data_IF_126855134801
#
_entry.id   IF_126855134801
#
_cell.length_a   1.000
_cell.length_b   1.000
_cell.length_c   1.000
_cell.angle_alpha   90.00
_cell.angle_beta   90.00
_cell.angle_gamma   90.00
#
_symmetry.space_group_name_H-M   'P 1'
#
loop_
_entity.id
_entity.type
_entity.pdbx_description
1 polymer ?
#
# COMPACT_ATOMS: atom_id res chain seq x y z
N UNK A 1 35.43 5.70 11.74
CA UNK A 1 36.37 5.30 11.99
C UNK A 1 36.35 4.42 13.55
N UNK A 2 36.74 3.36 13.06
CA UNK A 2 36.81 2.55 14.29
C UNK A 2 37.81 1.38 13.69
N UNK A 3 39.02 1.29 14.78
CA UNK A 3 40.30 0.42 14.50
C UNK A 3 40.06 -0.93 14.73
N UNK A 4 40.28 -1.44 13.65
CA UNK A 4 40.05 -2.68 14.80
C UNK A 4 42.00 -3.31 14.65
N UNK A 5 42.37 -3.65 15.91
CA UNK A 5 43.43 -3.82 16.34
C UNK A 5 43.56 -5.83 16.67
N UNK A 6 44.73 -5.97 15.52
CA UNK A 6 44.91 -7.36 15.32
C UNK A 6 45.83 -8.41 16.34
N UNK A 7 44.88 -9.29 16.68
CA UNK A 7 45.38 -9.90 18.05
C UNK A 7 47.14 -10.71 17.61
N UNK A 8 47.94 -10.99 18.64
CA UNK A 8 49.17 -11.08 19.00
C UNK A 8 49.36 -12.55 17.85
N UNK A 9 50.76 -12.73 17.57
CA UNK A 9 51.52 -13.86 16.98
C UNK A 9 52.00 -14.70 18.26
N UNK A 10 51.46 -15.79 18.28
CA UNK A 10 51.78 -16.78 18.89
C UNK A 10 53.02 -16.97 18.69
N UNK A 11 53.94 -17.23 19.16
CA UNK A 11 55.75 -18.09 18.93
C UNK A 11 55.41 -19.13 18.74
N UNK A 12 56.14 -20.45 17.93
CA UNK A 12 56.13 -21.98 18.26
C UNK A 12 57.56 -21.75 18.97
N UNK A 13 57.34 -22.63 19.75
CA UNK A 13 58.80 -23.22 20.79
C UNK A 13 59.99 -23.59 19.57
N UNK A 14 60.61 -23.02 18.90
CA UNK A 14 62.08 -24.11 18.68
C UNK A 14 62.48 -24.98 19.51
N UNK A 15 62.23 -26.46 19.66
CA UNK A 15 62.54 -27.59 20.23
C UNK A 15 64.04 -27.63 19.53
N UNK A 16 65.23 -26.77 19.94
CA UNK A 16 66.02 -27.20 20.14
C UNK A 16 66.91 -28.52 20.51
N UNK A 17 66.86 -29.46 19.65
CA UNK A 17 67.55 -30.70 20.19
C UNK A 17 68.86 -30.47 20.44
N UNK A 18 69.48 -30.46 21.55
CA UNK A 18 70.73 -30.19 22.59
C UNK A 18 71.13 -31.52 22.20
N UNK A 19 72.01 -32.03 21.78
CA UNK A 19 73.18 -33.07 21.73
C UNK A 19 73.98 -32.56 22.85
N UNK A 20 74.23 -33.50 23.60
CA UNK A 20 75.12 -33.38 24.86
C UNK A 20 76.42 -33.99 23.89
N UNK A 21 77.83 -33.01 23.82
CA UNK A 21 78.75 -33.69 23.34
C UNK A 21 79.58 -33.65 24.84
N UNK A 22 79.68 -34.80 25.31
CA UNK A 22 80.58 -35.07 26.54
C UNK A 22 82.11 -34.71 26.41
N UNK A 23 82.18 -33.44 26.68
CA UNK A 23 84.01 -33.03 26.60
C UNK A 23 84.29 -33.71 28.11
N UNK A 24 85.51 -34.98 27.86
CA UNK A 24 86.00 -34.88 28.63
C UNK A 24 88.06 -34.95 28.30
N UNK A 25 88.69 -34.28 28.88
CA UNK A 25 89.83 -34.66 29.43
C UNK A 25 91.05 -34.40 28.96
N UNK A 26 92.08 -33.01 28.26
CA UNK A 26 93.15 -33.65 27.59
C UNK A 26 93.92 -34.08 28.89
N UNK A 27 94.39 -35.51 28.38
CA UNK A 27 95.43 -36.19 29.29
C UNK A 27 96.50 -36.38 27.98
N UNK A 28 97.86 -35.81 28.42
CA UNK A 28 98.99 -36.13 27.50
C UNK A 28 99.69 -37.39 27.57
N UNK A 29 99.13 -37.93 26.73
CA UNK A 29 100.11 -39.37 26.50
C UNK A 29 99.63 -39.46 25.12
N UNK A 30 101.28 -40.20 24.24
CA UNK A 30 101.41 -40.25 22.75
C UNK A 30 100.10 -41.75 22.65
N UNK A 31 99.09 -41.01 22.21
CA UNK A 31 98.15 -42.35 22.22
C UNK A 31 97.78 -41.74 20.97
N UNK A 32 98.71 -42.48 19.57
CA UNK A 32 98.35 -42.74 18.44
C UNK A 32 96.63 -43.30 17.87
N UNK A 33 95.69 -42.92 18.53
CA UNK A 33 94.55 -42.53 17.95
C UNK A 33 95.14 -43.32 16.75
N UNK A 34 95.20 -44.39 15.91
CA UNK A 34 95.20 -44.77 14.52
C UNK A 34 94.08 -43.35 13.49
N UNK A 35 94.39 -42.86 12.46
CA UNK A 35 93.68 -42.12 11.39
C UNK A 35 92.50 -43.28 11.49
N UNK A 36 91.00 -43.00 11.67
CA UNK A 36 89.87 -43.90 11.64
C UNK A 36 89.99 -44.13 10.31
N UNK A 37 90.51 -44.93 9.75
CA UNK A 37 90.52 -45.91 8.87
C UNK A 37 89.62 -45.60 7.85
N UNK A 38 89.68 -44.54 6.65
CA UNK A 38 88.47 -43.99 5.87
C UNK A 38 87.13 -45.19 6.57
N UNK A 39 86.21 -44.70 6.03
CA UNK A 39 85.73 -45.66 5.70
C UNK A 39 85.37 -46.35 4.36
N UNK A 40 85.36 -48.10 4.22
CA UNK A 40 85.72 -48.34 2.72
C UNK A 40 85.13 -47.94 1.90
N UNK A 41 85.22 -47.61 0.73
CA UNK A 41 84.96 -47.15 -0.41
C UNK A 41 83.30 -47.94 -0.95
N UNK A 42 83.94 -49.59 -0.10
CA UNK A 42 82.59 -50.36 -0.43
C UNK A 42 81.31 -50.86 0.38
N UNK A 43 81.52 -50.01 1.95
CA UNK A 43 81.31 -49.73 2.86
C UNK A 43 80.41 -47.84 3.10
N UNK A 44 80.56 -47.04 1.78
CA UNK A 44 80.16 -46.09 2.19
C UNK A 44 78.96 -46.22 0.60
N UNK A 45 79.42 -47.29 -0.53
CA UNK A 45 78.60 -47.74 -1.41
C UNK A 45 77.17 -48.06 -1.08
N UNK A 46 77.77 -49.15 0.06
CA UNK A 46 76.24 -50.18 0.56
C UNK A 46 75.63 -49.33 1.32
N UNK A 47 75.77 -48.16 2.05
CA UNK A 47 75.32 -47.18 2.96
C UNK A 47 74.52 -46.38 1.76
N UNK A 48 75.07 -46.04 1.13
CA UNK A 48 74.52 -44.91 -0.14
C UNK A 48 73.23 -45.05 -0.63
N UNK A 49 73.33 -46.70 -1.28
CA UNK A 49 72.20 -47.48 -2.18
C UNK A 49 71.27 -48.24 -0.56
N UNK A 50 71.37 -48.14 0.66
CA UNK A 50 70.03 -48.28 1.45
C UNK A 50 69.60 -46.65 1.85
N UNK A 51 70.74 -45.67 1.77
CA UNK A 51 69.62 -44.17 1.85
C UNK A 51 69.10 -43.92 0.12
N UNK A 52 69.26 -44.48 -0.32
CA UNK A 52 68.67 -44.40 -1.92
C UNK A 52 67.36 -44.98 -2.00
N UNK A 53 67.84 -46.12 -1.20
CA UNK A 53 66.31 -47.21 -0.90
C UNK A 53 64.55 -46.09 -0.16
N UNK A 54 65.15 -46.13 0.90
CA UNK A 54 65.03 -45.22 2.12
C UNK A 54 64.02 -43.91 1.32
N UNK A 55 64.88 -43.20 0.55
CA UNK A 55 64.76 -41.67 -0.24
C UNK A 55 63.35 -42.13 -1.10
N UNK A 56 63.72 -43.08 -1.86
CA UNK A 56 62.73 -43.95 -2.68
C UNK A 56 61.31 -43.98 -2.11
N UNK A 57 60.98 -45.08 -0.83
CA UNK A 57 60.02 -45.31 -0.15
C UNK A 57 59.54 -43.81 0.19
N UNK A 58 59.99 -42.99 0.96
CA UNK A 58 59.82 -41.72 1.16
C UNK A 58 58.99 -41.38 0.08
N UNK A 59 59.58 -40.79 -1.12
CA UNK A 59 58.85 -40.35 -2.14
C UNK A 59 57.74 -41.12 -2.66
N UNK A 60 57.73 -42.05 -2.74
CA UNK A 60 56.17 -42.93 -2.61
C UNK A 60 55.47 -42.67 -2.04
N UNK A 61 55.64 -42.51 -0.57
CA UNK A 61 55.00 -42.18 0.60
C UNK A 61 54.41 -40.54 0.48
N UNK A 62 54.82 -39.65 -0.36
CA UNK A 62 54.90 -38.23 -0.10
C UNK A 62 53.84 -38.15 -1.34
N UNK A 63 54.06 -38.92 -2.17
CA UNK A 63 52.89 -39.09 -3.49
C UNK A 63 51.52 -39.37 -3.14
N UNK A 64 51.73 -40.12 -2.43
CA UNK A 64 50.21 -40.88 -1.62
C UNK A 64 49.57 -39.72 -0.91
N UNK A 65 50.57 -39.23 -0.33
CA UNK A 65 49.79 -38.36 0.54
C UNK A 65 49.16 -36.42 -0.16
N UNK A 66 50.08 -36.21 -0.80
CA UNK A 66 49.55 -35.41 -2.07
C UNK A 66 48.65 -36.01 -3.04
N UNK A 67 48.11 -36.56 -3.50
CA UNK A 67 47.04 -37.74 -4.02
C UNK A 67 45.32 -37.39 -3.03
N UNK A 68 45.91 -37.89 -1.48
CA UNK A 68 44.92 -37.39 -0.42
C UNK A 68 44.41 -35.97 -0.63
N UNK A 69 45.64 -35.48 -0.37
CA UNK A 69 45.45 -34.22 -0.38
C UNK A 69 44.66 -33.35 -1.04
N UNK A 70 44.60 -33.87 -2.46
CA UNK A 70 43.76 -33.44 -3.55
C UNK A 70 42.46 -34.17 -3.64
N UNK A 71 42.32 -35.06 -2.87
CA UNK A 71 41.17 -35.68 -2.57
C UNK A 71 40.25 -34.93 -1.79
N UNK A 72 40.77 -34.74 -1.02
CA UNK A 72 40.11 -34.04 0.10
C UNK A 72 39.68 -32.53 -0.22
N UNK A 73 40.63 -31.45 -0.73
CA UNK A 73 40.47 -30.59 -1.52
C UNK A 73 39.58 -30.92 -2.56
N UNK A 74 39.20 -31.69 -3.36
CA UNK A 74 37.93 -31.95 -4.47
C UNK A 74 36.99 -32.72 -3.77
N UNK A 75 37.07 -32.58 -2.66
CA UNK A 75 35.48 -32.83 -1.83
C UNK A 75 35.36 -31.72 -1.05
N UNK A 76 35.81 -30.88 -0.46
CA UNK A 76 36.07 -29.63 0.00
C UNK A 76 35.10 -28.45 -1.03
N UNK A 77 35.70 -28.32 -2.02
CA UNK A 77 35.34 -27.93 -3.34
C UNK A 77 33.99 -28.23 -3.77
N UNK A 78 33.27 -29.72 -3.94
CA UNK A 78 31.98 -29.80 -4.18
C UNK A 78 30.62 -29.76 -3.19
N UNK A 79 31.52 -29.75 -1.99
CA UNK A 79 30.24 -29.45 -0.48
C UNK A 79 30.15 -27.92 -0.64
N UNK A 80 31.36 -27.30 -1.55
CA UNK A 80 30.96 -25.87 -1.26
C UNK A 80 30.17 -25.26 -2.01
N UNK A 81 30.23 -25.81 -3.25
CA UNK A 81 29.52 -25.85 -4.30
C UNK A 81 27.77 -26.46 -4.32
N UNK A 82 27.97 -27.57 -3.45
CA UNK A 82 26.23 -27.86 -3.21
C UNK A 82 26.08 -26.60 -2.21
N UNK A 83 26.98 -26.06 -1.19
CA UNK A 83 26.09 -25.22 -0.57
C UNK A 83 25.94 -24.10 -1.10
N UNK A 84 26.71 -23.44 -2.35
CA UNK A 84 26.14 -22.04 -2.73
C UNK A 84 25.11 -22.24 -3.96
N UNK A 85 24.87 -23.68 -4.45
CA UNK A 85 23.53 -24.07 -5.21
C UNK A 85 22.44 -24.17 -4.18
N UNK A 86 22.57 -24.44 -3.14
CA UNK A 86 21.22 -24.31 -2.05
C UNK A 86 20.74 -23.14 -1.70
N UNK A 87 22.32 -22.32 -0.93
CA UNK A 87 21.69 -21.02 -0.92
C UNK A 87 21.71 -19.69 -2.08
N UNK A 88 21.71 -20.38 -3.78
CA UNK A 88 20.81 -19.98 -4.64
C UNK A 88 19.35 -20.37 -4.74
N UNK A 89 19.08 -21.47 -4.18
CA UNK A 89 17.22 -21.89 -4.58
C UNK A 89 16.83 -21.25 -3.28
N UNK A 90 17.55 -21.09 -2.26
CA UNK A 90 17.23 -19.95 -0.92
C UNK A 90 16.50 -19.23 -1.94
N UNK A 91 17.65 -18.16 -2.18
CA UNK A 91 17.12 -16.83 -2.75
C UNK A 91 16.27 -16.39 -3.77
N UNK A 92 16.15 -17.20 -4.58
CA UNK A 92 15.28 -17.69 -5.93
C UNK A 92 13.92 -17.37 -4.66
N UNK A 93 13.65 -18.98 -3.88
CA UNK A 93 12.80 -19.13 -3.70
C UNK A 93 11.96 -17.84 -2.99
N UNK A 94 12.92 -16.80 -2.02
CA UNK A 94 12.68 -15.54 -1.25
C UNK A 94 12.38 -14.40 -2.58
N UNK A 95 12.77 -14.54 -3.41
CA UNK A 95 12.64 -14.01 -4.57
C UNK A 95 11.08 -14.03 -5.51
N UNK A 96 10.45 -15.46 -5.41
CA UNK A 96 9.51 -15.51 -6.21
C UNK A 96 8.13 -15.03 -4.93
N UNK A 97 8.46 -15.79 -3.73
CA UNK A 97 7.59 -14.96 -2.82
C UNK A 97 7.25 -13.78 -2.54
N UNK A 98 8.31 -12.83 -2.73
CA UNK A 98 8.17 -11.23 -2.59
C UNK A 98 7.50 -10.57 -3.95
N UNK A 99 7.87 -11.42 -4.98
CA UNK A 99 7.01 -11.22 -6.07
C UNK A 99 5.12 -11.47 -6.17
N UNK A 100 5.10 -12.25 -5.68
CA UNK A 100 3.90 -13.11 -5.15
C UNK A 100 3.46 -11.91 -4.06
N UNK A 101 3.57 -11.63 -2.83
CA UNK A 101 3.43 -10.47 -2.04
C UNK A 101 3.15 -8.95 -3.12
N UNK A 102 4.25 -8.81 -3.75
CA UNK A 102 3.79 -7.98 -4.28
C UNK A 102 2.55 -7.56 -5.40
N UNK A 103 2.09 -8.50 -6.06
CA UNK A 103 1.01 -9.25 -6.87
C UNK A 103 -0.10 -8.68 -5.69
N UNK A 104 -0.05 -9.57 -4.97
CA UNK A 104 -1.44 -9.25 -3.82
C UNK A 104 -1.47 -7.81 -3.36
N UNK A 105 -0.59 -7.21 -3.27
CA UNK A 105 -0.34 -5.82 -3.08
C UNK A 105 -1.31 -5.12 -3.88
N UNK A 106 -0.94 -5.01 -4.91
CA UNK A 106 -1.70 -4.52 -6.70
C UNK A 106 -2.76 -4.68 -6.58
N UNK A 107 -3.10 -5.99 -6.54
CA UNK A 107 -4.55 -6.29 -6.35
C UNK A 107 -5.19 -5.77 -5.37
N UNK A 108 -5.16 -5.71 -4.22
CA UNK A 108 -5.53 -5.05 -2.94
C UNK A 108 -6.18 -3.22 -3.55
N UNK A 109 -5.07 -2.95 -3.72
CA UNK A 109 -4.53 -1.90 -4.12
C UNK A 109 -6.08 -1.56 -5.34
N UNK A 110 -6.01 -2.21 -6.50
CA UNK A 110 -6.84 -1.69 -7.50
C UNK A 110 -8.32 -2.08 -7.38
N UNK A 111 -8.72 -3.16 -6.13
CA UNK A 111 -9.74 -3.39 -5.64
C UNK A 111 -10.02 -1.85 -4.75
N UNK A 112 -9.69 -1.74 -3.97
CA UNK A 112 -9.71 -0.28 -3.20
C UNK A 112 -10.17 0.90 -4.01
N UNK A 113 -9.34 0.92 -5.23
CA UNK A 113 -9.75 1.84 -6.31
C UNK A 113 -10.98 1.60 -6.92
N UNK A 114 -11.74 0.52 -7.08
CA UNK A 114 -12.62 0.41 -7.77
C UNK A 114 -13.55 0.78 -6.74
N UNK A 115 -13.82 0.10 -5.26
CA UNK A 115 -14.69 0.62 -4.10
C UNK A 115 -14.64 2.02 -4.04
N UNK A 116 -13.98 2.67 -4.03
CA UNK A 116 -13.84 4.21 -4.17
C UNK A 116 -14.38 4.41 -5.39
N UNK A 117 -14.46 4.57 -6.18
CA UNK A 117 -15.10 4.83 -7.42
C UNK A 117 -16.71 4.72 -7.15
N UNK A 118 -16.78 3.30 -6.92
CA UNK A 118 -18.18 3.00 -6.77
C UNK A 118 -18.76 4.05 -5.96
N UNK A 119 -18.24 4.32 -4.28
CA UNK A 119 -18.46 5.12 -3.91
C UNK A 119 -18.77 6.28 -3.98
N UNK A 120 -18.38 6.98 -4.93
CA UNK A 120 -18.16 8.25 -5.37
C UNK A 120 -19.29 8.75 -6.41
N UNK A 121 -19.74 7.88 -7.30
CA UNK A 121 -20.90 7.63 -7.83
C UNK A 121 -22.12 7.36 -7.04
N UNK A 122 -21.98 6.82 -5.75
CA UNK A 122 -23.34 6.36 -5.23
C UNK A 122 -23.42 7.75 -4.70
N UNK A 123 -22.44 8.51 -4.45
CA UNK A 123 -22.51 10.02 -3.96
C UNK A 123 -23.00 10.81 -4.81
N UNK A 124 -22.88 11.10 -5.91
CA UNK A 124 -23.06 12.05 -6.69
C UNK A 124 -24.48 11.69 -7.79
N UNK A 125 -24.78 10.18 -7.68
CA UNK A 125 -26.32 9.73 -7.65
C UNK A 125 -27.08 10.23 -6.58
N UNK A 126 -26.81 10.41 -5.53
CA UNK A 126 -27.46 11.09 -4.50
C UNK A 126 -27.79 12.25 -4.12
N UNK A 127 -26.98 13.47 -4.79
CA UNK A 127 -26.58 14.48 -5.12
C UNK A 127 -27.83 15.11 -6.17
N UNK A 128 -27.65 14.08 -6.96
CA UNK A 128 -28.72 14.11 -8.21
C UNK A 128 -30.41 14.42 -7.69
N UNK A 129 -30.31 13.39 -7.00
CA UNK A 129 -32.04 12.52 -6.70
C UNK A 129 -32.31 14.38 -5.22
N UNK A 130 -31.14 14.67 -4.52
CA UNK A 130 -31.94 16.16 -3.78
C UNK A 130 -32.12 17.17 -4.65
N UNK A 131 -31.47 17.06 -5.78
CA UNK A 131 -31.56 18.11 -6.95
C UNK A 131 -32.86 18.22 -7.25
N UNK A 132 -33.23 17.14 -7.68
CA UNK A 132 -34.60 16.96 -8.52
C UNK A 132 -35.88 16.99 -7.28
N UNK A 133 -35.91 16.40 -6.13
CA UNK A 133 -36.78 16.74 -4.82
C UNK A 133 -36.47 18.19 -4.62
N UNK A 134 -35.63 18.76 -4.52
CA UNK A 134 -35.74 19.80 -4.28
C UNK A 134 -36.06 20.79 -5.52
N UNK A 135 -36.02 20.96 -6.73
CA UNK A 135 -36.88 21.07 -7.81
C UNK A 135 -38.31 20.49 -7.65
N UNK A 136 -38.68 19.69 -7.55
CA UNK A 136 -39.81 19.01 -7.11
C UNK A 136 -40.82 19.71 -5.71
N UNK A 137 -40.45 20.28 -4.94
CA UNK A 137 -40.69 21.53 -4.20
C UNK A 137 -41.13 22.59 -4.59
N UNK A 138 -40.08 23.21 -4.91
CA UNK A 138 -40.03 24.20 -5.67
C UNK A 138 -41.24 24.52 -6.77
N UNK A 139 -41.43 23.45 -7.90
CA UNK A 139 -42.85 23.71 -8.53
C UNK A 139 -44.35 23.04 -7.56
N UNK A 140 -43.71 22.40 -6.78
CA UNK A 140 -45.24 22.36 -6.00
C UNK A 140 -45.47 23.56 -5.21
N UNK A 141 -44.67 24.46 -4.67
CA UNK A 141 -45.02 25.59 -3.54
C UNK A 141 -45.63 26.49 -5.12
N UNK A 142 -44.37 26.72 -6.14
CA UNK A 142 -45.33 27.58 -7.04
C UNK A 142 -46.59 27.49 -7.29
N UNK A 143 -47.08 26.32 -7.79
CA UNK A 143 -48.54 25.91 -7.76
C UNK A 143 -49.58 26.19 -6.60
N UNK A 144 -48.85 25.77 -5.69
CA UNK A 144 -49.54 26.53 -4.19
C UNK A 144 -49.90 27.82 -4.70
N UNK A 145 -48.70 28.96 -4.71
CA UNK A 145 -49.06 30.37 -4.70
C UNK A 145 -50.08 30.60 -5.97
N UNK A 146 -50.45 29.68 -7.31
CA UNK A 146 -50.70 30.40 -8.40
C UNK A 146 -52.43 29.44 -7.70
N UNK A 147 -52.54 28.82 -6.62
CA UNK A 147 -54.00 28.13 -6.88
C UNK A 147 -54.36 29.46 -5.44
N UNK A 148 -53.76 29.92 -4.85
CA UNK A 148 -54.30 31.17 -3.52
C UNK A 148 -54.56 32.21 -4.26
N UNK A 149 -53.79 32.76 -5.62
CA UNK A 149 -54.02 34.42 -6.19
C UNK A 149 -55.21 33.72 -7.22
N UNK A 150 -55.59 32.34 -7.53
CA UNK A 150 -56.85 32.22 -8.18
C UNK A 150 -57.96 32.58 -7.25
N UNK A 151 -57.84 31.35 -6.16
CA UNK A 151 -58.69 32.05 -4.80
C UNK A 151 -59.30 33.29 -4.60
N UNK A 152 -58.05 34.22 -4.47
CA UNK A 152 -58.36 35.80 -3.87
C UNK A 152 -59.00 36.23 -5.31
N UNK A 153 -58.46 36.19 -6.91
CA UNK A 153 -59.33 36.85 -7.97
C UNK A 153 -60.81 36.57 -7.72
N UNK A 154 -61.03 34.76 -7.33
CA UNK A 154 -62.29 34.77 -7.60
C UNK A 154 -63.58 35.11 -6.34
N UNK A 155 -62.78 35.12 -5.23
CA UNK A 155 -63.16 35.74 -4.36
C UNK A 155 -63.46 37.35 -4.26
N UNK A 156 -62.77 38.07 -5.07
CA UNK A 156 -62.75 39.46 -5.65
C UNK A 156 -64.07 39.81 -6.73
N UNK A 157 -64.19 38.84 -7.47
CA UNK A 157 -65.35 39.00 -8.89
C UNK A 157 -66.40 38.38 -7.47
N UNK A 158 -66.29 37.69 -6.99
CA UNK A 158 -67.85 37.18 -6.35
C UNK A 158 -68.39 38.65 -5.15
N UNK A 159 -67.38 39.07 -4.65
CA UNK A 159 -67.42 40.54 -3.87
C UNK A 159 -68.43 41.82 -5.14
N UNK A 160 -67.58 42.09 -6.15
CA UNK A 160 -67.96 42.57 -7.35
C UNK A 160 -69.41 42.04 -7.62
N UNK A 161 -69.51 41.20 -8.32
CA UNK A 161 -70.74 40.03 -7.94
C UNK A 161 -72.11 40.38 -7.40
N UNK A 162 -71.46 40.66 -5.86
CA UNK A 162 -72.48 40.83 -5.09
C UNK A 162 -72.98 42.63 -4.97
N UNK A 163 -71.97 43.06 -4.87
CA UNK A 163 -72.53 44.85 -4.76
C UNK A 163 -73.18 45.17 -6.22
N UNK A 164 -72.92 44.52 -7.39
CA UNK A 164 -73.76 45.23 -8.25
C UNK A 164 -75.56 44.49 -8.16
N UNK A 165 -75.69 43.16 -7.48
CA UNK A 165 -76.64 42.94 -7.07
C UNK A 165 -77.51 44.11 -5.97
N UNK A 166 -76.70 44.34 -5.02
CA UNK A 166 -76.77 45.64 -4.88
C UNK A 166 -77.46 46.83 -4.78
N UNK A 167 -76.74 47.28 -6.18
CA UNK A 167 -76.76 48.96 -6.75
C UNK A 167 -78.47 48.25 -7.63
N UNK A 168 -78.93 47.26 -8.16
CA UNK A 168 -80.00 46.80 -8.75
C UNK A 168 -80.60 46.70 -8.29
N UNK A 169 -80.68 46.27 -6.79
CA UNK A 169 -82.26 45.76 -5.78
C UNK A 169 -82.22 47.72 -5.50
N UNK A 170 -81.43 48.68 -5.05
CA UNK A 170 -81.48 49.99 -5.31
C UNK A 170 -82.26 50.57 -6.48
N UNK A 171 -81.26 50.45 -7.25
CA UNK A 171 -82.04 50.98 -7.94
C UNK A 171 -83.63 50.83 -8.33
N UNK A 172 -84.39 49.11 -8.32
CA UNK A 172 -85.37 48.64 -8.24
C UNK A 172 -86.75 49.58 -7.29
N UNK A 173 -85.92 49.66 -6.07
CA UNK A 173 -86.58 50.36 -4.79
C UNK A 173 -87.04 51.87 -5.53
N UNK A 174 -85.70 52.72 -5.56
CA UNK A 174 -85.56 53.82 -6.50
C UNK A 174 -86.93 54.09 -7.68
N UNK A 175 -87.43 53.00 -8.63
CA UNK A 175 -88.38 53.26 -9.34
C UNK A 175 -89.67 53.04 -8.87
N UNK A 176 -89.66 51.96 -7.87
CA UNK A 176 -90.80 51.36 -7.44
C UNK A 176 -91.53 52.59 -6.52
N UNK A 177 -90.68 53.43 -5.91
CA UNK A 177 -90.69 55.02 -5.00
C UNK A 177 -91.50 55.82 -6.06
N UNK A 178 -90.43 56.06 -7.06
CA UNK A 178 -91.05 57.11 -8.20
C UNK A 178 -92.63 56.95 -8.74
N UNK A 179 -92.67 55.46 -9.17
CA UNK A 179 -93.90 54.88 -9.71
C UNK A 179 -94.91 55.50 -8.70
N UNK A 180 -94.82 55.10 -7.26
CA UNK A 180 -95.84 55.45 -6.56
C UNK A 180 -95.58 57.19 -6.28
N UNK A 181 -95.04 57.72 -6.04
CA UNK A 181 -95.14 58.99 -6.05
C UNK A 181 -96.23 59.85 -7.53
N UNK A 182 -95.46 59.34 -8.64
CA UNK A 182 -96.60 59.37 -9.96
C UNK A 182 -97.76 59.64 -9.70
N UNK A 183 -97.91 57.82 -9.24
CA UNK A 183 -99.56 57.55 -8.87
C UNK A 183 -100.11 58.32 -7.84
N UNK A 184 -100.19 59.18 -6.97
CA UNK A 184 -100.31 59.89 -5.89
C UNK A 184 -100.30 61.63 -6.74
N UNK A 185 -99.34 61.62 -6.97
CA UNK A 185 -99.63 62.89 -8.38
C UNK A 185 -100.67 62.84 -8.89
N UNK A 186 -101.05 61.64 -9.75
CA UNK A 186 -101.90 61.62 -10.52
C UNK A 186 -103.64 61.63 -9.69
N UNK A 187 -103.41 60.80 -8.93
CA UNK A 187 -104.47 60.83 -7.60
C UNK A 187 -104.56 62.46 -7.28
N UNK A 188 -104.16 63.11 -6.89
CA UNK A 188 -104.54 64.61 -6.70
C UNK A 188 -104.77 65.19 -7.46
N UNK A 189 -103.89 65.20 -8.86
CA UNK A 189 -104.29 65.75 -9.91
C UNK A 189 -106.09 65.95 -10.77
N UNK A 190 -106.12 64.55 -10.42
CA UNK A 190 -107.73 63.99 -10.64
C UNK A 190 -108.82 65.06 -9.43
N UNK A 191 -108.22 64.86 -8.44
CA UNK A 191 -109.04 65.79 -7.16
C UNK A 191 -109.67 66.65 -7.68
N UNK A 192 -108.33 67.65 -7.88
CA UNK A 192 -108.16 69.15 -8.18
C UNK A 192 -109.03 69.06 -9.37
N UNK A 193 -108.91 68.27 -10.47
CA UNK A 193 -109.59 69.04 -11.84
C UNK A 193 -111.21 68.60 -11.44
N UNK A 194 -111.61 67.43 -10.86
CA UNK A 194 -113.41 67.28 -10.34
C UNK A 194 -113.44 68.61 -9.21
N UNK A 195 -112.95 69.34 -8.59
CA UNK A 195 -113.07 70.45 -7.94
C UNK A 195 -113.20 71.95 -8.72
N UNK A 196 -112.78 71.76 -9.61
CA UNK A 196 -113.21 72.93 -10.78
C UNK A 196 -114.44 73.13 -11.68
N UNK A 197 -114.57 71.55 -12.05
CA UNK A 197 -115.97 71.90 -12.57
C UNK A 197 -117.39 71.67 -11.73
N UNK A 198 -117.44 71.79 -10.96
CA UNK A 198 -118.35 72.65 -9.97
C UNK A 198 -119.03 73.80 -9.40
#
# INVERSE_FOLDING_TARGET
MMKITPPARTSFPQTHLSIPIFGLNRASGHSSIPPFKPFSADMAARYATVCASFAGKIAKYVGKIDAFADVIASYSRKKGFAGALQAMYSRKKGFDDAMQAMYSRKRGFDDALQAMYSRKQGFDDALQAMYSRKRGFDDALQAMYSRKQGFDDALQAMYSRKQGFDDALQAMYSRKQGFDDAMQACIVAKEASTMQCK
#
